data_IF_831928915322
#
_entry.id   IF_831928915322
#
_cell.length_a   1.000
_cell.length_b   1.000
_cell.length_c   1.000
_cell.angle_alpha   90.00
_cell.angle_beta   90.00
_cell.angle_gamma   90.00
#
_symmetry.space_group_name_H-M   'P 1'
#
loop_
_entity.id
_entity.type
_entity.pdbx_description
1 polymer ?
#
# COMPACT_ATOMS: atom_id res chain seq x y z
N UNK A 1 4.70 1.34 17.08
CA UNK A 1 4.10 2.42 15.86
C UNK A 1 2.54 1.78 15.99
N UNK A 2 1.78 3.15 16.60
CA UNK A 2 0.30 3.35 16.48
C UNK A 2 -0.41 3.61 15.14
N UNK A 3 0.20 3.41 14.19
CA UNK A 3 -0.44 3.91 13.09
C UNK A 3 0.30 3.19 11.82
N UNK A 4 0.17 2.30 11.14
CA UNK A 4 1.57 2.15 10.03
C UNK A 4 0.71 1.85 9.06
N UNK A 5 0.93 2.02 7.67
CA UNK A 5 0.68 2.43 6.20
C UNK A 5 1.20 1.29 5.62
N UNK A 6 0.77 0.57 4.79
CA UNK A 6 1.26 -0.49 3.93
C UNK A 6 0.77 -0.45 2.93
N UNK A 7 2.10 0.04 1.86
CA UNK A 7 1.74 -0.38 0.11
C UNK A 7 1.17 -1.46 -0.08
N UNK A 8 0.21 -2.09 -0.70
CA UNK A 8 0.31 -3.55 -0.91
C UNK A 8 -0.81 -3.62 -2.06
N UNK A 9 -0.06 -4.52 -2.87
CA UNK A 9 -0.24 -4.91 -4.43
C UNK A 9 -0.19 -5.98 -4.33
N UNK A 10 -0.07 -7.26 -3.87
CA UNK A 10 -0.43 -8.67 -3.72
C UNK A 10 1.18 -9.05 -4.21
N UNK A 11 2.03 -8.19 -4.82
CA UNK A 11 3.51 -8.37 -4.91
C UNK A 11 4.05 -8.76 -3.78
N UNK A 12 5.50 -10.32 -3.80
CA UNK A 12 5.97 -11.04 -2.88
C UNK A 12 6.70 -9.94 -2.19
N UNK A 13 6.78 -8.59 -2.36
CA UNK A 13 7.73 -7.63 -1.64
C UNK A 13 6.53 -6.64 -0.79
N UNK A 14 5.48 -6.55 -1.36
CA UNK A 14 4.34 -5.99 0.00
C UNK A 14 4.16 -7.32 1.12
N UNK A 15 3.69 -8.38 0.66
CA UNK A 15 3.54 -9.18 1.44
C UNK A 15 4.44 -9.31 2.65
N UNK A 16 6.17 -9.32 2.32
CA UNK A 16 7.08 -8.87 3.05
C UNK A 16 7.31 -7.72 4.16
N UNK A 17 6.71 -6.92 3.36
CA UNK A 17 6.42 -5.46 4.00
C UNK A 17 4.51 -5.46 4.60
N UNK A 18 4.06 -6.27 4.58
CA UNK A 18 3.02 -6.84 5.50
C UNK A 18 3.43 -7.32 6.59
N UNK A 19 4.41 -8.50 6.43
CA UNK A 19 4.63 -9.40 7.41
C UNK A 19 5.39 -8.18 8.65
N UNK A 20 6.19 -7.29 8.21
CA UNK A 20 7.33 -6.50 8.90
C UNK A 20 5.99 -5.29 10.01
N UNK A 21 4.82 -5.03 9.57
CA UNK A 21 3.83 -3.81 10.05
C UNK A 21 3.36 -4.80 10.67
N UNK A 22 2.83 -6.23 10.83
CA UNK A 22 2.23 -7.39 11.79
C UNK A 22 3.11 -7.30 12.90
N UNK A 23 4.36 -7.38 12.74
CA UNK A 23 5.21 -7.35 13.76
C UNK A 23 5.68 -6.26 14.89
N UNK A 24 5.13 -4.98 13.65
CA UNK A 24 5.56 -3.32 14.67
C UNK A 24 4.35 -3.28 15.11
N UNK A 25 3.32 -3.14 14.44
CA UNK A 25 1.95 -2.35 15.26
C UNK A 25 1.64 -2.92 16.51
N UNK A 26 1.38 -1.56 17.35
CA UNK A 26 0.58 -1.90 18.61
C UNK A 26 -0.35 -2.42 19.18
N UNK A 27 -0.89 -2.91 20.49
CA UNK A 27 -1.97 -3.30 20.89
C UNK A 27 -2.99 -2.06 20.62
N UNK A 28 -3.85 -2.02 20.14
CA UNK A 28 -4.87 -0.81 19.67
C UNK A 28 -4.55 0.15 18.75
N UNK A 29 -3.47 -0.17 18.30
CA UNK A 29 -3.12 0.55 16.55
C UNK A 29 -3.92 0.06 15.79
N UNK A 30 -3.81 1.12 14.59
CA UNK A 30 -4.41 0.84 13.37
C UNK A 30 -3.15 0.25 12.10
N UNK A 31 -3.76 -0.65 11.42
CA UNK A 31 -2.85 -1.01 10.11
C UNK A 31 -3.97 -0.14 8.81
N UNK A 32 -3.17 -0.11 8.09
CA UNK A 32 -3.78 0.69 6.93
C UNK A 32 -3.09 -0.34 5.72
N UNK A 33 -4.19 -0.58 5.24
CA UNK A 33 -3.44 -1.38 3.62
C UNK A 33 -4.05 -0.77 2.66
N UNK A 34 -2.93 0.12 1.78
CA UNK A 34 -3.57 0.59 0.99
C UNK A 34 -2.93 0.12 -0.59
N UNK A 35 -4.11 0.03 -0.94
CA UNK A 35 -3.59 -0.33 -2.91
C UNK A 35 -3.84 0.68 -3.60
N UNK A 36 -3.39 1.32 -4.61
CA UNK A 36 -3.82 2.08 -5.69
C UNK A 36 -3.44 1.60 -7.20
N UNK A 37 -4.63 2.40 -7.55
CA UNK A 37 -5.22 1.68 -9.27
C UNK A 37 -4.52 2.82 -10.09
N UNK A 38 -3.53 2.55 -10.72
CA UNK A 38 -3.05 3.49 -11.48
C UNK A 38 -3.68 4.72 -12.45
N UNK A 39 -3.84 5.32 -12.73
CA UNK A 39 -4.90 6.36 -12.89
C UNK A 39 -4.00 6.99 -14.14
N UNK A 40 -4.59 6.76 -15.70
CA UNK A 40 -4.37 6.71 -16.92
C UNK A 40 -4.82 8.01 -17.14
N UNK A 41 -4.24 9.00 -17.96
CA UNK A 41 -5.24 10.38 -18.03
C UNK A 41 -6.11 9.89 -19.28
N UNK A 42 -6.26 8.97 -19.62
CA UNK A 42 -7.43 8.68 -20.90
C UNK A 42 -8.61 8.71 -20.55
N UNK A 43 -9.96 9.50 -20.93
CA UNK A 43 -11.28 9.43 -19.93
C UNK A 43 -11.37 8.00 -20.41
N UNK A 44 -11.92 7.74 -21.18
CA UNK A 44 -11.80 6.26 -21.49
C UNK A 44 -11.41 4.97 -20.49
N UNK A 45 -10.46 5.18 -20.37
CA UNK A 45 -9.91 4.54 -18.73
C UNK A 45 -10.92 4.36 -17.40
N UNK A 46 -11.09 5.80 -16.87
CA UNK A 46 -11.74 5.59 -16.11
C UNK A 46 -13.28 5.74 -15.88
N UNK A 47 -14.01 5.66 -17.24
CA UNK A 47 -15.24 5.49 -17.34
C UNK A 47 -15.27 4.20 -18.11
N UNK A 48 -14.34 3.24 -17.94
CA UNK A 48 -14.85 1.98 -18.60
C UNK A 48 -14.68 0.74 -18.00
N UNK A 49 -15.38 -0.16 -18.07
CA UNK A 49 -15.46 -1.57 -17.67
C UNK A 49 -14.51 -2.09 -17.53
N UNK A 50 -13.40 -1.62 -18.21
CA UNK A 50 -11.97 -2.01 -17.92
C UNK A 50 -11.64 -1.73 -16.03
N UNK A 51 -11.54 0.11 -15.95
CA UNK A 51 -11.81 0.40 -14.95
C UNK A 51 -12.70 -0.74 -13.57
N UNK A 52 -13.66 -0.75 -13.57
CA UNK A 52 -14.57 -1.34 -12.73
C UNK A 52 -14.05 -2.66 -12.39
N UNK A 53 -13.61 -3.21 -13.07
CA UNK A 53 -12.92 -4.70 -13.10
C UNK A 53 -11.43 -4.45 -12.28
N UNK A 54 -10.76 -3.68 -12.54
CA UNK A 54 -9.27 -3.15 -11.97
C UNK A 54 -9.89 -2.98 -10.58
N UNK A 55 -10.49 -1.82 -10.23
CA UNK A 55 -11.26 -1.58 -9.12
C UNK A 55 -11.62 -3.01 -8.31
N UNK A 56 -12.55 -3.44 -9.13
CA UNK A 56 -13.02 -4.68 -8.02
C UNK A 56 -12.20 -5.66 -7.37
N UNK A 57 -11.47 -5.83 -8.51
CA UNK A 57 -10.22 -6.83 -8.61
C UNK A 57 -9.53 -5.96 -6.85
N UNK A 58 -8.86 -5.35 -6.89
CA UNK A 58 -8.34 -4.22 -5.47
C UNK A 58 -8.95 -4.57 -4.43
N UNK A 59 -10.30 -4.57 -4.63
CA UNK A 59 -11.27 -4.48 -3.09
C UNK A 59 -11.26 -5.68 -2.70
N UNK A 60 -11.26 -6.63 -3.61
CA UNK A 60 -11.42 -8.20 -3.48
C UNK A 60 -9.97 -8.44 -2.65
N UNK A 61 -8.90 -8.04 -3.30
CA UNK A 61 -7.72 -8.90 -2.99
C UNK A 61 -7.69 -7.94 -0.94
N UNK A 62 -7.88 -7.00 -1.30
CA UNK A 62 -7.40 -6.16 -0.01
C UNK A 62 -8.96 -6.58 1.46
N UNK A 63 -9.79 -7.23 0.95
CA UNK A 63 -10.93 -7.65 1.71
C UNK A 63 -10.07 -9.63 2.04
N UNK A 64 -9.91 -9.54 0.76
CA UNK A 64 -9.38 -10.83 1.26
C UNK A 64 -7.99 -11.02 2.36
N UNK A 65 -7.19 -10.28 2.49
CA UNK A 65 -5.69 -10.42 3.24
C UNK A 65 -6.34 -10.12 4.34
N UNK A 66 -7.23 -9.08 4.58
CA UNK A 66 -7.88 -8.57 5.76
C UNK A 66 -8.59 -10.04 6.59
N UNK A 67 -9.30 -10.44 5.46
CA UNK A 67 -9.69 -11.84 5.91
C UNK A 67 -9.08 -12.66 6.81
N UNK A 68 -7.92 -12.64 5.72
CA UNK A 68 -6.84 -13.89 5.95
C UNK A 68 -5.97 -13.26 7.13
N UNK A 69 -5.81 -12.25 7.96
CA UNK A 69 -5.26 -11.77 9.27
C UNK A 69 -6.63 -11.75 9.92
N UNK A 70 -7.64 -11.85 9.98
CA UNK A 70 -7.89 -12.10 11.11
C UNK A 70 -8.38 -11.08 12.32
N UNK A 71 -8.97 -11.61 12.95
CA UNK A 71 -8.97 -10.51 14.26
C UNK A 71 -8.15 -10.33 15.28
N UNK A 72 -7.38 -9.27 15.25
CA UNK A 72 -6.71 -9.13 16.40
C UNK A 72 -6.79 -7.84 17.23
N UNK A 73 -5.29 -7.59 18.19
CA UNK A 73 -5.42 -6.77 19.08
C UNK A 73 -5.41 -5.20 18.28
N UNK A 74 -5.12 -5.36 17.30
CA UNK A 74 -5.35 -3.68 16.53
C UNK A 74 -6.58 -3.95 15.06
N UNK A 75 -6.56 -2.88 14.43
CA UNK A 75 -7.97 -2.70 14.05
C UNK A 75 -7.20 -2.77 12.15
N UNK A 76 -7.64 -2.61 11.45
CA UNK A 76 -7.37 -2.95 9.94
C UNK A 76 -8.00 -2.38 9.51
N UNK A 77 -7.44 -1.12 8.32
CA UNK A 77 -8.38 -0.52 7.34
C UNK A 77 -8.62 -0.78 6.08
N UNK A 78 -8.49 -1.16 4.98
CA UNK A 78 -8.54 -1.03 3.72
C UNK A 78 -8.42 -0.01 3.01
N UNK A 79 -7.81 0.88 2.09
CA UNK A 79 -8.04 1.80 1.29
C UNK A 79 -7.78 1.70 -0.25
N UNK A 80 -8.36 1.89 -1.16
CA UNK A 80 -8.43 2.15 -2.53
C UNK A 80 -8.22 3.44 -3.16
N UNK A 81 -7.25 3.32 -3.42
CA UNK A 81 -6.71 4.92 -4.33
C UNK A 81 -6.66 5.02 -5.79
N UNK A 82 -7.20 6.10 -6.29
CA UNK A 82 -6.70 5.77 -7.58
C UNK A 82 -5.78 6.91 -8.03
N UNK A 83 -4.24 6.86 -8.59
CA UNK A 83 -4.00 7.85 -9.00
C UNK A 83 -2.14 7.30 -9.15
N UNK A 84 -1.43 8.21 -9.07
CA UNK A 84 -0.14 7.93 -9.02
C UNK A 84 0.44 7.02 -7.17
N UNK A 85 0.81 5.88 -7.47
CA UNK A 85 1.07 5.06 -6.72
C UNK A 85 1.80 5.82 -5.26
N UNK A 86 3.33 6.44 -5.74
CA UNK A 86 3.69 7.20 -4.56
C UNK A 86 3.42 8.29 -4.50
N UNK A 87 2.60 9.35 -4.99
CA UNK A 87 1.73 10.40 -4.67
C UNK A 87 0.83 9.83 -3.23
N UNK A 88 -0.07 9.10 -3.72
CA UNK A 88 -1.09 8.63 -3.23
C UNK A 88 -0.93 7.65 -1.22
N UNK A 89 0.09 7.12 -1.76
CA UNK A 89 1.01 6.54 -0.14
C UNK A 89 1.34 7.87 0.40
N UNK A 90 2.13 8.94 0.09
CA UNK A 90 2.09 10.03 0.72
C UNK A 90 1.35 10.77 1.16
N UNK A 91 0.10 10.97 0.52
CA UNK A 91 -1.05 11.71 0.72
C UNK A 91 -1.99 11.68 1.55
N UNK A 92 -2.45 9.58 1.63
CA UNK A 92 -2.92 9.01 2.63
C UNK A 92 -2.15 8.55 3.99
N UNK A 93 -1.04 8.65 3.92
CA UNK A 93 -0.12 8.70 5.44
C UNK A 93 0.10 10.41 5.87
N UNK A 94 -0.49 11.30 5.31
CA UNK A 94 -0.44 12.24 5.71
C UNK A 94 -1.85 12.68 6.57
N UNK A 95 -2.92 12.23 5.41
CA UNK A 95 -3.97 12.67 5.65
C UNK A 95 -4.55 11.66 7.15
N UNK A 96 -4.02 10.78 7.33
CA UNK A 96 -4.57 9.73 8.78
C UNK A 96 -3.84 9.64 9.34
N UNK A 97 -2.68 10.91 9.08
CA UNK A 97 -1.11 10.83 10.42
C UNK A 97 -0.68 9.68 10.70
N UNK A 98 -0.56 8.79 10.11
CA UNK A 98 0.66 7.47 10.09
C UNK A 98 1.83 7.45 10.98
N UNK A 99 2.35 7.20 11.70
CA UNK A 99 3.87 6.81 12.51
C UNK A 99 4.60 6.39 11.39
N UNK A 100 4.06 5.77 10.17
CA UNK A 100 5.23 4.73 9.64
C UNK A 100 4.44 4.33 8.17
N UNK A 101 5.53 4.38 7.32
CA UNK A 101 5.17 3.85 6.20
C UNK A 101 6.14 2.68 5.70
N UNK A 102 5.31 1.67 5.41
CA UNK A 102 6.27 0.53 4.92
C UNK A 102 6.11 -0.33 3.73
N UNK A 103 7.14 -0.42 3.00
CA UNK A 103 6.99 -0.88 1.71
C UNK A 103 8.15 -1.78 1.28
N UNK A 104 7.44 -2.97 0.17
CA UNK A 104 8.37 -3.39 -0.48
C UNK A 104 9.87 -2.94 -0.95
N UNK A 105 10.80 -3.29 -1.86
CA UNK A 105 11.96 -2.81 -1.79
C UNK A 105 11.05 -2.14 -3.70
N UNK A 106 10.51 -3.20 -4.23
CA UNK A 106 10.44 -2.92 -5.17
C UNK A 106 8.65 -3.98 -5.72
N UNK A 107 7.66 -3.25 -6.31
CA UNK A 107 6.43 -3.67 -6.67
C UNK A 107 6.29 -4.97 -8.05
N UNK A 108 5.70 -5.12 -8.30
CA UNK A 108 5.03 -6.36 -9.14
C UNK A 108 6.11 -6.32 -10.74
N UNK A 109 5.86 -4.92 -10.99
CA UNK A 109 6.05 -4.55 -12.36
C UNK A 109 7.92 -4.29 -12.49
N UNK A 110 8.80 -4.70 -11.34
CA UNK A 110 10.09 -4.27 -10.95
C UNK A 110 10.75 -5.74 -11.15
N UNK A 111 11.75 -5.96 -12.60
CA UNK A 111 12.13 -7.05 -12.94
C UNK A 111 14.20 -7.13 -12.06
N UNK A 112 14.96 -5.82 -11.98
CA UNK A 112 15.97 -5.67 -11.38
C UNK A 112 16.10 -6.35 -9.75
N UNK A 113 16.71 -7.15 -9.52
CA UNK A 113 16.79 -7.41 -8.16
C UNK A 113 18.03 -6.35 -7.56
N UNK A 114 18.50 -5.78 -8.03
CA UNK A 114 19.62 -5.04 -7.60
C UNK A 114 19.42 -3.42 -6.93
N UNK A 115 17.88 -2.74 -7.28
CA UNK A 115 17.19 -1.53 -7.73
C UNK A 115 16.05 -1.41 -7.02
N UNK A 116 16.09 -0.15 -6.20
CA UNK A 116 15.21 0.20 -5.37
C UNK A 116 13.88 0.30 -6.60
N UNK A 117 12.91 -0.16 -6.20
CA UNK A 117 11.88 0.12 -7.14
C UNK A 117 11.21 1.65 -7.25
N UNK A 118 10.68 2.13 -8.31
CA UNK A 118 10.33 3.41 -8.62
C UNK A 118 9.59 3.96 -7.49
N UNK A 119 8.47 3.64 -7.48
CA UNK A 119 7.51 4.22 -6.28
C UNK A 119 8.21 3.82 -5.13
N UNK A 120 8.96 3.23 -4.27
CA UNK A 120 9.58 2.86 -3.10
C UNK A 120 10.57 3.56 -3.16
N UNK A 121 11.33 4.60 -4.03
CA UNK A 121 12.30 5.55 -4.13
C UNK A 121 11.30 6.73 -4.22
N UNK A 122 10.50 7.14 -4.77
CA UNK A 122 9.78 8.59 -4.78
C UNK A 122 9.51 8.59 -3.32
N UNK A 123 8.18 7.48 -2.89
CA UNK A 123 8.28 7.52 -1.37
C UNK A 123 9.45 7.93 -0.31
N UNK A 124 10.57 7.63 -0.19
CA UNK A 124 11.55 8.14 0.19
C UNK A 124 11.94 9.09 0.36
N UNK A 125 12.07 9.68 -0.77
CA UNK A 125 12.57 11.19 -1.36
C UNK A 125 11.28 11.91 -0.99
N UNK A 126 10.14 11.92 -0.91
CA UNK A 126 9.34 12.89 -1.00
C UNK A 126 8.55 12.63 0.10
N UNK A 127 8.49 11.86 0.86
CA UNK A 127 7.79 11.53 1.95
C UNK A 127 8.15 12.52 3.61
N UNK A 128 6.67 12.57 4.10
CA UNK A 128 7.09 13.29 5.23
C UNK A 128 7.19 12.56 6.68
N UNK A 129 6.71 11.54 6.62
CA UNK A 129 6.54 10.21 7.65
C UNK A 129 7.78 9.40 7.40
N UNK A 130 8.41 8.49 8.53
CA UNK A 130 9.51 7.71 8.50
C UNK A 130 8.88 6.21 7.53
N UNK A 131 9.30 5.99 6.90
CA UNK A 131 9.31 4.72 5.73
C UNK A 131 10.59 3.80 6.08
N UNK A 132 10.13 2.71 5.88
CA UNK A 132 10.76 1.40 6.30
C UNK A 132 10.38 0.74 5.07
N UNK A 133 11.74 0.40 4.30
CA UNK A 133 12.24 -0.91 3.14
C UNK A 133 12.31 -2.03 3.53
N UNK A 134 11.05 -3.03 3.43
CA UNK A 134 11.78 -3.87 3.49
C UNK A 134 12.19 -5.20 2.20
N UNK A 135 13.45 -5.73 2.47
CA UNK A 135 13.82 -6.82 1.70
C UNK A 135 13.19 -7.83 1.07
#
# INVERSE_FOLDING_TARGET
MKRILVGYDGSDGAEKALNRALELIEEDGELILLAVIPSREEKSFVDSDAYKMVKLKADEMIRKKIEEIGEKSFSIRGIIEKGDAADKIIEVANRLNCDLIILGRKGQSEIRPDVLGSVAEKVVTHAYKPVMIVR
#
